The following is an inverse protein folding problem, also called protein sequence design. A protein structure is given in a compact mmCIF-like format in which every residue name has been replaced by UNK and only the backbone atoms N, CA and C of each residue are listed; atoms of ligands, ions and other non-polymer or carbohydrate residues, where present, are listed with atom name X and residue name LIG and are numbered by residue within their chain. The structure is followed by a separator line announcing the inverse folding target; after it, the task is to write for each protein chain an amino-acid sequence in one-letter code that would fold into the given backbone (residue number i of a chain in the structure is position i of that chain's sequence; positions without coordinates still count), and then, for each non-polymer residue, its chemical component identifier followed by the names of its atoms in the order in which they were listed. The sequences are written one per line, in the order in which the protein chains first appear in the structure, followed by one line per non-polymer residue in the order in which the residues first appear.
data_IF_091381506651
#
_entry.id   IF_091381506651
#
_cell.length_a   1.000
_cell.length_b   1.000
_cell.length_c   1.000
_cell.angle_alpha   90.00
_cell.angle_beta   90.00
_cell.angle_gamma   90.00
#
_symmetry.space_group_name_H-M   'P 1'
#
loop_
_entity.id
_entity.type
_entity.pdbx_description
1 polymer ?
#
# COMPACT_ATOMS: atom_id res chain seq x y z
N UNK A 1 21.21 -4.29 3.57
CA UNK A 1 19.56 -4.11 2.09
C UNK A 1 19.75 -2.99 1.26
N UNK A 2 19.71 -3.37 -0.28
CA UNK A 2 19.53 -2.19 -1.19
C UNK A 2 18.28 -1.81 -1.28
N UNK A 3 18.07 -0.62 -1.39
CA UNK A 3 16.95 0.05 -1.39
C UNK A 3 16.38 1.25 -3.21
N UNK A 4 15.57 -0.30 -3.48
CA UNK A 4 15.12 0.57 -4.74
C UNK A 4 13.32 1.62 -4.39
N UNK A 5 13.84 2.42 -5.22
CA UNK A 5 12.24 3.22 -5.40
C UNK A 5 11.87 4.11 -6.57
N UNK A 6 10.66 4.07 -6.36
CA UNK A 6 10.15 4.57 -8.17
C UNK A 6 9.23 5.49 -7.72
N UNK A 7 9.50 6.82 -7.65
CA UNK A 7 7.84 7.72 -7.18
C UNK A 7 7.78 8.66 -8.75
N UNK A 8 7.08 8.67 -9.63
CA UNK A 8 7.01 9.68 -10.60
C UNK A 8 6.57 10.78 -10.55
N UNK A 9 6.60 11.24 -9.14
CA UNK A 9 6.73 12.89 -8.86
C UNK A 9 7.63 13.74 -7.87
N UNK A 10 8.38 12.27 -7.02
CA UNK A 10 9.41 12.59 -6.70
C UNK A 10 11.01 13.68 -7.57
N UNK A 11 11.33 14.99 -6.99
CA UNK A 11 12.81 14.93 -7.71
C UNK A 11 13.94 14.60 -7.10
N UNK A 12 13.59 14.19 -6.26
CA UNK A 12 14.78 13.91 -5.08
C UNK A 12 14.27 12.93 -4.19
N UNK A 13 15.32 11.67 -4.42
CA UNK A 13 15.10 10.47 -3.43
C UNK A 13 15.80 11.03 -1.97
N UNK A 14 15.74 10.09 -0.45
CA UNK A 14 16.42 9.83 0.70
C UNK A 14 17.31 9.66 0.01
N UNK A 15 18.26 9.49 0.41
CA UNK A 15 19.74 9.04 0.75
C UNK A 15 19.92 7.58 1.06
N UNK A 16 20.72 6.94 0.42
CA UNK A 16 20.08 5.43 0.40
C UNK A 16 19.57 4.87 -0.19
N UNK A 17 18.65 5.66 -1.59
CA UNK A 17 17.83 4.95 -2.18
C UNK A 17 18.35 4.89 -3.61
N UNK A 18 18.43 3.96 -4.30
CA UNK A 18 18.48 4.08 -5.54
C UNK A 18 16.97 4.34 -6.31
N UNK A 19 17.19 5.44 -7.07
CA UNK A 19 15.95 5.75 -8.47
C UNK A 19 15.66 4.65 -9.27
N UNK A 20 14.84 3.95 -9.85
CA UNK A 20 14.83 3.43 -10.74
C UNK A 20 13.77 4.02 -12.06
N UNK A 21 13.64 3.55 -13.06
CA UNK A 21 13.41 4.85 -14.04
C UNK A 21 11.66 3.84 -14.55
N UNK A 22 11.26 3.13 -14.11
CA UNK A 22 10.21 2.42 -14.35
C UNK A 22 9.89 1.31 -12.98
N UNK A 23 8.15 1.48 -12.95
CA UNK A 23 7.86 0.15 -11.89
C UNK A 23 8.49 -1.43 -12.42
N UNK A 24 8.30 -1.98 -13.80
CA UNK A 24 8.81 -2.71 -14.38
C UNK A 24 10.36 -3.57 -13.63
N UNK A 25 11.44 -2.06 -14.18
CA UNK A 25 12.86 -2.25 -13.66
C UNK A 25 12.21 -2.77 -11.86
N UNK A 26 11.66 -1.71 -11.19
CA UNK A 26 11.28 -2.24 -9.95
C UNK A 26 11.17 -4.02 -9.70
N UNK A 27 9.98 -4.38 -10.21
CA UNK A 27 9.53 -5.38 -10.06
C UNK A 27 10.50 -6.22 -10.37
N UNK A 28 11.52 -6.67 -11.34
CA UNK A 28 12.16 -7.22 -11.62
C UNK A 28 13.48 -7.21 -10.87
N UNK A 29 13.68 -6.56 -10.50
CA UNK A 29 15.14 -6.58 -9.36
C UNK A 29 14.90 -6.86 -8.17
N UNK A 30 13.35 -6.09 -7.40
CA UNK A 30 13.04 -6.35 -5.95
C UNK A 30 12.90 -7.97 -5.22
N UNK A 31 13.43 -8.39 -4.44
CA UNK A 31 13.09 -9.40 -3.69
C UNK A 31 11.98 -8.89 -2.45
N UNK A 32 11.57 -8.18 -2.39
CA UNK A 32 10.49 -7.42 -1.10
C UNK A 32 9.93 -6.03 -2.58
N UNK A 33 8.79 -6.18 -2.02
CA UNK A 33 7.82 -4.76 -2.80
C UNK A 33 7.11 -4.05 -2.20
N UNK A 34 7.51 -2.95 -1.50
CA UNK A 34 6.31 -2.22 -0.27
C UNK A 34 5.48 -1.60 -0.96
N UNK A 35 4.53 -1.15 -1.01
CA UNK A 35 3.47 -0.07 -1.64
C UNK A 35 3.21 1.06 -0.86
N UNK A 36 3.51 2.28 -1.00
CA UNK A 36 3.74 3.61 -0.14
C UNK A 36 3.11 4.48 -0.91
N UNK A 37 1.89 4.51 -2.39
CA UNK A 37 1.36 4.81 -2.78
C UNK A 37 0.13 5.63 -2.29
N UNK A 38 -0.33 6.91 -2.54
CA UNK A 38 -2.00 6.95 -2.72
C UNK A 38 -2.69 6.00 -3.87
N UNK A 39 -4.23 5.60 -3.42
CA UNK A 39 -4.97 5.20 -4.45
C UNK A 39 -5.33 6.09 -5.19
N UNK A 40 -5.11 5.74 -7.03
CA UNK A 40 -5.89 6.88 -7.49
C UNK A 40 -6.32 6.19 -8.86
N UNK A 41 -6.76 6.78 -9.73
CA UNK A 41 -7.86 6.20 -11.11
C UNK A 41 -6.39 5.20 -11.81
N UNK A 42 -5.38 6.14 -12.09
CA UNK A 42 -4.18 5.92 -12.70
C UNK A 42 -3.33 4.48 -12.08
N UNK A 43 -3.79 4.53 -10.72
CA UNK A 43 -2.97 3.22 -10.34
C UNK A 43 -3.32 2.05 -9.84
N UNK A 44 -4.79 1.81 -9.71
CA UNK A 44 -5.78 1.26 -9.57
C UNK A 44 -5.66 -0.16 -10.25
N UNK A 45 -5.02 -1.46 -9.35
CA UNK A 45 -4.92 -2.84 -9.32
C UNK A 45 -3.83 -2.83 -10.60
N UNK A 46 -2.88 -1.51 -9.90
CA UNK A 46 -0.96 -1.20 -10.41
C UNK A 46 -0.36 -2.86 -9.58
N UNK A 47 -0.86 -3.41 -9.51
CA UNK A 47 -0.14 -4.78 -8.70
C UNK A 47 -1.63 -5.97 -9.34
N UNK A 48 -1.33 -5.96 -10.17
CA UNK A 48 -2.35 -7.41 -11.43
C UNK A 48 -1.75 -7.77 -11.88
N UNK A 49 -2.00 -9.34 -12.67
CA UNK A 49 -1.23 -10.07 -13.08
C UNK A 49 -0.23 -10.17 -14.16
N UNK A 50 0.10 -8.78 -14.79
CA UNK A 50 0.80 -8.08 -16.09
C UNK A 50 1.80 -7.79 -15.18
N UNK A 51 1.69 -7.43 -14.65
CA UNK A 51 2.70 -6.67 -13.17
C UNK A 51 3.51 -7.64 -12.09
N UNK A 52 2.46 -8.81 -11.94
CA UNK A 52 3.13 -9.96 -10.84
C UNK A 52 3.73 -10.84 -11.94
N UNK A 53 3.77 -10.51 -13.63
CA UNK A 53 4.82 -11.54 -14.57
C UNK A 53 6.33 -10.68 -14.38
N UNK A 54 6.43 -9.98 -14.05
CA UNK A 54 7.49 -8.91 -13.95
C UNK A 54 8.43 -8.95 -13.03
N UNK A 55 7.70 -9.69 -11.83
CA UNK A 55 8.26 -9.79 -10.17
C UNK A 55 9.25 -10.88 -10.29
N UNK A 56 10.37 -10.88 -9.33
CA UNK A 56 11.09 -12.43 -9.07
C UNK A 56 10.04 -13.41 -8.35
N UNK A 57 10.99 -14.43 -9.63
CA UNK A 57 9.89 -15.55 -8.43
C UNK A 57 10.54 -15.48 -7.17
N UNK A 58 8.79 -15.81 -5.88
CA UNK A 58 9.39 -16.14 -4.71
C UNK A 58 9.59 -14.71 -4.17
N UNK A 59 9.59 -13.68 -4.85
CA UNK A 59 9.14 -12.35 -4.34
C UNK A 59 7.96 -12.09 -2.91
N UNK A 60 8.30 -11.30 -2.28
CA UNK A 60 7.28 -10.80 -0.64
C UNK A 60 6.32 -9.48 -1.41
N UNK A 61 5.45 -9.68 -1.07
CA UNK A 61 4.52 -8.07 -0.98
C UNK A 61 4.15 -7.76 -0.04
N UNK A 62 4.32 -6.57 0.05
CA UNK A 62 3.84 -5.62 1.05
C UNK A 62 2.89 -4.73 1.12
N UNK A 63 1.56 -4.58 1.45
CA UNK A 63 0.73 -3.35 1.30
C UNK A 63 -0.08 -2.96 2.54
N UNK A 64 0.53 -2.30 2.68
CA UNK A 64 -0.01 -1.16 4.16
C UNK A 64 -0.50 0.21 3.39
N UNK A 65 -0.90 0.42 2.34
CA UNK A 65 -1.63 1.24 1.39
C UNK A 65 -2.69 1.84 1.45
N UNK A 66 -3.52 0.91 0.18
CA UNK A 66 -4.93 1.05 0.55
C UNK A 66 -5.28 0.08 -0.76
N UNK A 67 -6.18 -1.16 -0.30
CA UNK A 67 -6.22 -2.08 -1.31
C UNK A 67 -6.78 -2.54 -2.52
N UNK A 68 -7.32 -1.25 -2.84
CA UNK A 68 -7.51 -1.10 -4.08
C UNK A 68 -6.30 -0.95 -5.40
N UNK A 69 -4.79 -0.76 -4.86
CA UNK A 69 -3.82 -0.78 -5.60
C UNK A 69 -3.32 -2.30 -5.80
N UNK A 70 -4.00 -2.90 -5.43
CA UNK A 70 -3.57 -4.82 -5.58
C UNK A 70 -5.40 -5.33 -6.46
N UNK A 71 -4.74 -6.45 -7.40
CA UNK A 71 -5.95 -7.24 -7.79
C UNK A 71 -5.78 -8.40 -6.81
N UNK A 72 -6.88 -8.48 -5.30
CA UNK A 72 -6.41 -9.32 -4.80
C UNK A 72 -6.44 -10.70 -5.82
N UNK A 73 -7.39 -11.07 -6.53
CA UNK A 73 -7.30 -12.36 -7.27
C UNK A 73 -5.88 -12.84 -7.98
N UNK A 74 -5.56 -11.81 -8.63
CA UNK A 74 -4.03 -12.22 -9.23
C UNK A 74 -3.04 -12.30 -7.91
N UNK A 75 -3.27 -11.65 -7.10
CA UNK A 75 -2.12 -12.05 -5.85
C UNK A 75 -1.92 -13.12 -4.98
N UNK A 76 -3.40 -13.62 -5.02
CA UNK A 76 -3.94 -14.53 -4.99
C UNK A 76 -3.45 -16.11 -5.28
N UNK A 77 -3.58 -15.45 -6.43
CA UNK A 77 -2.99 -16.88 -7.40
C UNK A 77 -1.63 -16.75 -7.62
N UNK A 78 -0.49 -15.76 -7.32
CA UNK A 78 0.64 -15.38 -7.30
C UNK A 78 1.06 -16.17 -5.75
N UNK A 79 0.12 -16.21 -5.41
CA UNK A 79 0.63 -16.64 -4.15
C UNK A 79 0.34 -18.30 -4.32
N UNK A 80 -0.86 -18.61 -4.10
CA UNK A 80 -0.66 -20.24 -4.94
C UNK A 80 0.36 -20.50 -5.68
N UNK A 81 0.94 -19.81 -6.95
CA UNK A 81 1.51 -20.71 -7.96
C UNK A 81 2.96 -20.33 -7.50
N UNK A 82 3.75 -19.69 -6.43
CA UNK A 82 4.90 -19.40 -6.11
C UNK A 82 5.49 -18.61 -6.74
N UNK A 83 4.67 -18.00 -8.00
CA UNK A 83 5.43 -16.10 -8.12
C UNK A 83 5.53 -15.32 -6.95
N UNK A 84 4.43 -15.40 -5.84
CA UNK A 84 4.98 -14.50 -4.55
C UNK A 84 5.27 -15.23 -3.93
N UNK A 85 6.03 -15.47 -2.65
CA UNK A 85 6.56 -16.48 -1.65
C UNK A 85 5.89 -15.92 -0.45
N UNK A 86 4.99 -14.64 -0.22
CA UNK A 86 4.36 -14.48 0.57
C UNK A 86 3.91 -12.83 0.50
N UNK A 87 2.91 -12.97 1.23
CA UNK A 87 2.37 -11.44 1.46
C UNK A 87 2.12 -10.40 2.72
N UNK A 88 2.36 -9.55 3.06
CA UNK A 88 1.42 -8.46 4.37
C UNK A 88 0.56 -7.28 4.06
N UNK A 89 -0.73 -7.71 4.61
CA UNK A 89 -1.46 -6.89 3.65
C UNK A 89 -2.35 -6.35 5.19
N UNK A 90 -2.69 -4.41 5.23
CA UNK A 90 -3.45 -4.22 6.01
C UNK A 90 -4.56 -3.50 5.87
N UNK A 91 -5.04 -3.31 4.38
CA UNK A 91 -6.08 -2.68 3.60
C UNK A 91 -6.57 -3.40 2.70
N UNK A 92 -7.68 -3.82 2.17
CA UNK A 92 -8.44 -4.33 1.14
C UNK A 92 -9.02 -3.33 0.77
N UNK A 93 -10.08 -4.03 -0.73
CA UNK A 93 -10.52 -3.33 -1.47
C UNK A 93 -11.85 -3.09 -1.29
N UNK A 94 -12.59 -3.59 0.08
CA UNK A 94 -13.88 -3.47 0.41
C UNK A 94 -13.53 -3.74 2.27
N UNK A 95 -14.09 -3.08 3.40
CA UNK A 95 -13.82 -2.79 4.42
C UNK A 95 -15.12 -2.52 5.56
N UNK A 96 -15.27 -3.00 6.35
CA UNK A 96 -14.34 -4.17 6.76
C UNK A 96 -14.15 -5.65 6.04
N UNK A 97 -13.25 -6.35 6.25
CA UNK A 97 -12.67 -7.58 5.13
C UNK A 97 -14.11 -8.79 6.41
N UNK A 98 -15.30 -9.08 5.74
CA UNK A 98 -15.80 -10.09 6.65
C UNK A 98 -15.92 -11.08 6.00
N UNK A 99 -15.64 -12.44 7.05
CA UNK A 99 -16.00 -14.17 6.24
C UNK A 99 -17.05 -14.40 5.83
N UNK A 100 -17.01 -15.28 4.52
CA UNK A 100 -15.39 -16.05 4.09
C UNK A 100 -15.17 -14.61 3.10
N UNK A 101 -13.58 -14.58 3.08
CA UNK A 101 -12.91 -14.04 2.69
C UNK A 101 -11.72 -14.34 1.51
N UNK A 102 -11.23 -14.53 0.52
CA UNK A 102 -10.21 -15.11 -0.08
C UNK A 102 -8.86 -15.70 0.61
N UNK A 103 -8.62 -14.69 1.62
CA UNK A 103 -7.28 -14.54 2.21
C UNK A 103 -7.27 -15.51 3.39
N UNK A 104 -8.19 -16.35 3.37
CA UNK A 104 -8.47 -17.37 4.44
C UNK A 104 -7.74 -18.29 4.34
N UNK A 105 -7.90 -19.07 3.00
CA UNK A 105 -7.42 -20.28 1.95
C UNK A 105 -5.67 -20.36 2.01
N UNK A 106 -5.01 -19.17 2.32
CA UNK A 106 -3.98 -19.78 2.10
C UNK A 106 -2.62 -19.01 3.34
N UNK A 107 -2.03 -20.01 3.30
CA UNK A 107 -1.16 -20.18 4.17
C UNK A 107 0.45 -19.26 4.52
N UNK A 108 0.37 -18.72 3.19
CA UNK A 108 1.18 -17.74 3.07
C UNK A 108 1.16 -16.36 3.12
N UNK A 109 -0.12 -15.64 3.64
CA UNK A 109 -0.47 -13.98 3.56
C UNK A 109 -0.04 -13.65 5.32
N UNK A 110 -0.04 -12.77 5.52
CA UNK A 110 -0.21 -12.43 6.62
C UNK A 110 -0.92 -11.09 6.45
N UNK A 111 -2.27 -11.01 7.19
CA UNK A 111 -3.23 -9.99 7.55
C UNK A 111 -3.68 -9.03 8.85
N UNK A 112 -3.42 -8.11 8.43
CA UNK A 112 -4.35 -7.30 9.96
C UNK A 112 -5.73 -6.81 9.32
N UNK A 113 -6.65 -6.24 10.29
CA UNK A 113 -7.66 -5.17 10.22
C UNK A 113 -6.37 -3.97 9.82
N UNK A 114 -7.33 -3.30 9.37
CA UNK A 114 -6.51 -1.64 9.01
C UNK A 114 -6.22 -0.88 9.76
N UNK A 115 -4.93 -1.13 10.72
CA UNK A 115 -4.48 -0.50 11.79
C UNK A 115 -3.17 0.26 12.07
N UNK A 116 -2.71 -0.30 10.62
CA UNK A 116 -1.10 0.36 9.74
C UNK A 116 -1.36 1.99 10.54
N UNK A 117 -2.32 2.83 10.20
CA UNK A 117 -2.27 4.10 10.68
C UNK A 117 -3.05 4.70 12.20
N UNK A 118 -3.52 3.48 13.16
CA UNK A 118 -4.00 3.56 14.29
C UNK A 118 -3.26 3.56 15.60
N UNK A 119 -2.10 3.89 15.89
CA UNK A 119 -1.30 3.30 16.83
C UNK A 119 -1.59 4.23 18.07
N UNK A 120 -1.67 4.46 19.35
CA UNK A 120 -2.10 5.41 20.41
C UNK A 120 -1.62 6.95 19.61
N UNK A 121 -0.51 7.23 19.76
CA UNK A 121 0.35 8.29 19.29
C UNK A 121 -0.50 8.94 17.95
N UNK A 122 -0.88 7.99 16.89
CA UNK A 122 -1.45 8.66 15.68
C UNK A 122 -2.98 8.63 16.07
N UNK A 123 -3.94 7.87 17.21
CA UNK A 123 -4.96 8.09 17.25
C UNK A 123 -5.16 9.80 17.76
N UNK A 124 -4.17 9.42 18.71
CA UNK A 124 -4.08 11.37 19.46
C UNK A 124 -3.99 12.71 18.41
N UNK A 125 -2.64 12.08 17.69
CA UNK A 125 -2.26 12.95 16.54
C UNK A 125 -3.43 13.41 15.37
N UNK A 126 -3.86 11.98 15.08
CA UNK A 126 -4.96 12.32 13.95
C UNK A 126 -6.61 13.11 14.67
N UNK A 127 -6.73 12.59 16.09
CA UNK A 127 -7.95 13.34 16.33
C UNK A 127 -7.73 14.90 16.69
N UNK A 128 -6.27 15.22 17.63
CA UNK A 128 -6.02 16.90 17.77
C UNK A 128 -6.25 17.84 16.03
N UNK A 129 -5.27 16.87 15.09
CA UNK A 129 -5.45 17.69 13.48
C UNK A 129 -6.90 17.96 13.70
N UNK A 130 -7.86 17.41 13.26
CA UNK A 130 -9.00 17.40 12.37
C UNK A 130 -9.89 18.43 13.90
N UNK A 131 -9.68 18.32 15.05
CA UNK A 131 -10.03 19.65 15.66
C UNK A 131 -9.11 20.67 15.63
N UNK A 132 -8.44 20.91 15.11
CA UNK A 132 -7.79 22.26 14.85
C UNK A 132 -8.21 22.64 13.34
N UNK A 133 -8.53 21.54 12.27
CA UNK A 133 -9.23 21.93 11.34
C UNK A 133 -10.30 22.37 10.89
N UNK A 134 -11.28 21.62 12.27
CA UNK A 134 -12.74 22.10 12.38
C UNK A 134 -12.48 23.87 13.10
N UNK A 135 -11.85 23.79 14.16
CA UNK A 135 -11.75 25.50 14.62
C UNK A 135 -11.41 26.21 13.34
N UNK A 136 -10.60 26.13 13.15
CA UNK A 136 -9.92 27.06 11.82
C UNK A 136 -11.09 27.65 10.88
N UNK A 137 -11.52 26.49 10.71
CA UNK A 137 -12.99 26.71 9.49
C UNK A 137 -14.40 27.56 10.30
N UNK A 138 -13.92 27.31 11.69
CA UNK A 138 -15.31 28.49 12.21
C UNK A 138 -14.73 29.44 12.60
N UNK A 139 -13.32 29.80 12.72
CA UNK A 139 -12.77 31.42 12.92
C UNK A 139 -12.78 31.86 11.55
N UNK A 140 -12.59 31.68 10.78
CA UNK A 140 -12.32 31.96 8.97
C UNK A 140 -13.56 32.71 9.13
N UNK A 141 -14.58 31.92 9.31
CA UNK A 141 -15.99 32.07 9.43
C UNK A 141 -16.37 33.58 9.62
N UNK A 142 -15.91 33.45 11.19
CA UNK A 142 -16.66 34.90 12.29
C UNK A 142 -15.86 35.84 11.72
N UNK A 143 -14.39 35.78 10.98
CA UNK A 143 -13.58 36.55 10.60
C UNK A 143 -14.72 37.52 9.33
N UNK A 144 -15.34 37.02 8.66
CA UNK A 144 -15.82 37.43 7.36
C UNK A 144 -17.25 37.67 7.63
N UNK A 145 -17.97 37.72 8.92
CA UNK A 145 -19.17 38.36 9.59
C UNK A 145 -19.38 39.58 9.67
#
# INVERSE_FOLDING_TARGET
MQVLAYDPYAQTLPAGCEAVESLDELYSRADVVSLHCPLTDSNHQMINAAALAHFKLGAILVNTARGGLIDDQAVATALQNGTLRAAGLDSFTSEPLTAPHLWQSLNNVIITPHIGGVSDNAYVRMGTGAARNALQVLQEQEAVS
#
